data_IF_418695234070
#
_entry.id   IF_418695234070
#
_cell.length_a   1.000
_cell.length_b   1.000
_cell.length_c   1.000
_cell.angle_alpha   90.00
_cell.angle_beta   90.00
_cell.angle_gamma   90.00
#
_symmetry.space_group_name_H-M   'P 1'
#
loop_
_entity.id
_entity.type
_entity.pdbx_description
1 polymer ?
#
# COMPACT_ATOMS: atom_id res chain seq x y z
N UNK A 1 25.01 -22.02 -8.85
CA UNK A 1 25.17 -21.06 -8.09
C UNK A 1 24.79 -19.92 -8.28
N UNK A 2 24.19 -19.00 -6.82
CA UNK A 2 23.85 -17.68 -7.07
C UNK A 2 25.26 -17.44 -7.17
N UNK A 3 24.96 -16.37 -8.25
CA UNK A 3 26.33 -15.26 -8.92
C UNK A 3 25.45 -13.81 -8.35
N UNK A 4 26.28 -13.57 -7.34
CA UNK A 4 26.16 -12.01 -6.32
C UNK A 4 26.77 -11.48 -6.81
N UNK A 5 26.83 -10.25 -7.81
CA UNK A 5 27.72 -8.72 -8.27
C UNK A 5 27.20 -8.17 -6.83
N UNK A 6 28.55 -7.87 -6.17
CA UNK A 6 28.71 -6.89 -5.27
C UNK A 6 29.31 -5.70 -5.61
N UNK A 7 29.38 -4.22 -5.11
CA UNK A 7 30.30 -3.29 -5.28
C UNK A 7 31.30 -3.51 -4.19
N UNK A 8 32.50 -3.09 -5.00
CA UNK A 8 34.08 -2.69 -3.75
C UNK A 8 33.55 -2.70 -2.72
N UNK A 9 32.98 -1.80 -2.41
CA UNK A 9 32.96 -1.22 -0.89
C UNK A 9 32.08 -2.18 0.17
N UNK A 10 30.88 -2.80 -1.17
CA UNK A 10 29.99 -4.06 0.29
C UNK A 10 31.17 -5.63 0.45
N UNK A 11 32.04 -5.66 -0.78
CA UNK A 11 33.17 -6.64 -0.96
C UNK A 11 34.04 -6.63 0.43
N UNK A 12 34.37 -5.01 0.74
CA UNK A 12 35.44 -5.02 1.38
C UNK A 12 34.48 -5.02 3.66
N UNK A 13 33.48 -4.75 3.60
CA UNK A 13 32.83 -5.29 4.50
C UNK A 13 32.52 -6.51 4.81
N UNK A 14 32.33 -7.26 3.46
CA UNK A 14 31.99 -8.73 3.58
C UNK A 14 33.15 -9.21 4.12
N UNK A 15 34.17 -9.22 3.43
CA UNK A 15 35.77 -9.76 3.69
C UNK A 15 35.93 -9.37 5.69
N UNK A 16 35.62 -7.64 5.98
CA UNK A 16 35.61 -8.18 7.73
C UNK A 16 34.70 -8.80 8.36
N UNK A 17 33.59 -8.86 8.03
CA UNK A 17 32.47 -9.45 8.82
C UNK A 17 33.07 -10.78 8.53
N UNK A 18 33.71 -11.58 8.19
CA UNK A 18 34.22 -12.98 7.73
C UNK A 18 35.17 -13.00 8.29
N UNK A 19 36.02 -12.21 8.56
CA UNK A 19 37.37 -12.46 9.18
C UNK A 19 36.92 -12.32 11.09
N UNK A 20 36.25 -11.42 11.11
CA UNK A 20 35.88 -11.23 12.51
C UNK A 20 35.20 -12.55 13.22
N UNK A 21 34.08 -12.91 12.84
CA UNK A 21 33.32 -13.79 13.13
C UNK A 21 33.84 -15.14 12.68
N UNK A 22 34.95 -15.63 11.82
CA UNK A 22 35.71 -16.69 11.23
C UNK A 22 34.54 -17.27 11.05
N UNK A 23 33.69 -17.08 10.06
CA UNK A 23 32.42 -17.93 9.35
C UNK A 23 33.18 -17.95 8.10
N UNK A 24 31.95 -18.71 7.02
CA UNK A 24 32.10 -18.60 5.94
C UNK A 24 30.81 -18.12 5.33
N UNK A 25 30.86 -17.31 4.34
CA UNK A 25 30.04 -16.60 3.38
C UNK A 25 28.45 -17.77 3.48
N UNK A 26 28.28 -19.00 3.42
CA UNK A 26 27.59 -19.71 3.65
C UNK A 26 26.57 -19.47 5.16
N UNK A 27 27.53 -19.87 5.74
CA UNK A 27 27.06 -19.30 7.59
C UNK A 27 26.40 -18.25 7.19
N UNK A 28 27.14 -17.30 6.96
CA UNK A 28 26.62 -15.88 7.30
C UNK A 28 25.80 -15.39 6.47
N UNK A 29 25.20 -15.86 5.62
CA UNK A 29 23.68 -16.07 4.58
C UNK A 29 22.85 -16.68 4.69
N UNK A 30 23.20 -18.09 5.07
CA UNK A 30 22.05 -18.67 6.31
C UNK A 30 22.10 -18.20 7.63
N UNK A 31 22.85 -17.59 8.45
CA UNK A 31 22.54 -16.42 9.57
C UNK A 31 21.56 -15.05 9.39
N UNK A 32 21.91 -14.58 8.12
CA UNK A 32 20.98 -13.47 7.72
C UNK A 32 19.72 -14.09 7.32
N UNK A 33 19.57 -14.79 6.22
CA UNK A 33 18.58 -14.86 6.27
C UNK A 33 17.79 -15.70 7.33
N UNK A 34 18.06 -16.50 8.06
CA UNK A 34 17.51 -16.97 9.74
C UNK A 34 17.35 -15.84 10.53
N UNK A 35 17.39 -14.59 10.30
CA UNK A 35 17.57 -13.09 10.81
C UNK A 35 16.46 -12.22 10.32
N UNK A 36 16.55 -12.80 9.07
CA UNK A 36 15.47 -12.14 8.62
C UNK A 36 14.44 -13.06 8.34
N UNK A 37 14.43 -14.59 8.94
CA UNK A 37 13.13 -15.23 9.03
C UNK A 37 12.46 -15.40 10.50
N UNK A 38 13.74 -15.27 11.75
CA UNK A 38 13.22 -14.57 12.85
C UNK A 38 12.58 -13.57 13.33
N UNK A 39 13.09 -12.55 12.37
CA UNK A 39 12.16 -11.03 11.93
C UNK A 39 11.24 -11.34 10.63
N UNK A 40 9.90 -11.27 10.87
CA UNK A 40 9.01 -11.99 10.69
C UNK A 40 9.36 -12.51 9.16
N UNK A 41 9.51 -13.52 8.98
CA UNK A 41 9.59 -14.14 7.37
C UNK A 41 8.39 -14.02 6.77
N UNK A 42 7.30 -13.08 7.18
CA UNK A 42 6.23 -12.62 6.42
C UNK A 42 6.52 -11.27 6.10
N UNK A 43 7.38 -10.52 6.52
CA UNK A 43 7.73 -9.13 6.03
C UNK A 43 8.50 -8.61 4.97
N UNK A 44 10.05 -9.56 4.92
CA UNK A 44 10.65 -8.93 3.80
C UNK A 44 9.98 -9.20 2.24
N UNK A 45 10.14 -10.84 2.37
CA UNK A 45 8.92 -10.98 1.12
C UNK A 45 7.76 -10.66 0.67
N UNK A 46 7.08 -10.15 1.77
CA UNK A 46 5.68 -9.89 1.94
C UNK A 46 5.78 -8.50 2.15
N UNK A 47 6.89 -7.48 2.08
CA UNK A 47 6.94 -6.31 1.51
C UNK A 47 7.00 -6.00 0.14
N UNK A 48 6.85 -7.36 0.01
CA UNK A 48 6.87 -6.94 -1.94
C UNK A 48 5.57 -6.99 -2.38
N UNK A 49 4.16 -7.37 -1.55
CA UNK A 49 3.23 -7.47 -1.25
C UNK A 49 3.03 -6.52 -0.85
N UNK A 50 2.18 -5.21 -1.83
CA UNK A 50 1.84 -3.57 -1.47
C UNK A 50 0.90 -3.88 0.03
N UNK A 51 1.54 -3.11 0.95
CA UNK A 51 0.49 -3.20 2.46
C UNK A 51 -0.77 -2.36 1.88
N UNK A 52 -1.44 -3.28 2.38
CA UNK A 52 -2.64 -2.68 1.74
C UNK A 52 -3.36 -1.64 2.46
N UNK A 53 -3.74 -0.38 1.53
CA UNK A 53 -4.02 1.01 2.34
C UNK A 53 -5.24 0.60 3.32
N UNK A 54 -5.50 1.19 4.02
CA UNK A 54 -6.91 1.44 4.77
C UNK A 54 -7.66 1.26 4.01
N UNK A 55 -7.76 2.19 2.77
CA UNK A 55 -8.48 2.11 2.22
C UNK A 55 -9.36 1.10 1.49
N UNK A 56 -8.19 0.30 0.74
CA UNK A 56 -7.93 -1.15 0.20
C UNK A 56 -8.79 -2.22 1.17
N UNK A 57 -8.35 -1.88 2.45
CA UNK A 57 -8.67 -2.60 3.58
C UNK A 57 -10.46 -2.70 4.36
N UNK A 58 -10.98 -1.44 3.58
CA UNK A 58 -12.54 -1.05 3.92
C UNK A 58 -13.27 -1.27 2.36
N UNK A 59 -12.54 -1.64 1.66
CA UNK A 59 -13.27 -2.28 0.87
C UNK A 59 -12.99 -1.58 -1.22
N UNK A 60 -11.92 -0.47 -0.71
CA UNK A 60 -11.69 0.46 -1.50
C UNK A 60 -12.41 1.32 -1.77
N UNK A 61 -11.97 2.20 -2.65
CA UNK A 61 -13.21 3.47 -2.96
C UNK A 61 -14.65 3.09 -3.58
N UNK A 62 -14.83 3.78 -2.82
CA UNK A 62 -16.05 3.67 -3.03
C UNK A 62 -16.55 4.17 -4.24
N UNK A 63 -17.13 3.59 -5.59
CA UNK A 63 -17.29 4.00 -6.61
C UNK A 63 -17.57 4.84 -7.34
N UNK A 64 -18.84 5.13 -6.24
CA UNK A 64 -20.09 6.11 -6.75
C UNK A 64 -20.05 7.52 -5.52
N UNK A 65 -19.07 7.66 -4.93
CA UNK A 65 -18.65 8.91 -3.77
C UNK A 65 -18.79 9.99 -5.11
N UNK A 66 -17.89 10.02 -5.91
CA UNK A 66 -17.58 10.99 -6.73
C UNK A 66 -17.94 10.94 -8.15
N UNK A 67 -18.19 9.67 -8.49
CA UNK A 67 -19.32 9.36 -10.34
C UNK A 67 -20.68 9.08 -10.17
N UNK A 68 -21.30 9.50 -9.40
CA UNK A 68 -22.60 10.59 -9.42
C UNK A 68 -22.32 10.75 -11.13
N UNK A 69 -22.67 9.80 -11.61
CA UNK A 69 -23.08 10.53 -13.50
C UNK A 69 -24.37 11.54 -13.05
N UNK A 70 -24.23 12.95 -13.42
CA UNK A 70 -25.23 13.69 -13.15
C UNK A 70 -25.27 14.80 -11.93
N UNK A 71 -23.93 14.80 -10.87
CA UNK A 71 -23.73 15.80 -10.30
C UNK A 71 -23.17 16.69 -11.06
N UNK A 72 -23.59 17.76 -10.95
CA UNK A 72 -22.64 18.94 -11.84
C UNK A 72 -21.17 19.15 -11.33
N UNK A 73 -20.26 19.32 -12.12
CA UNK A 73 -18.33 19.42 -11.99
C UNK A 73 -18.04 20.55 -11.08
N UNK A 74 -19.09 21.41 -10.66
CA UNK A 74 -18.98 22.43 -9.14
C UNK A 74 -20.00 22.22 -8.22
N UNK A 75 -19.70 21.37 -7.42
CA UNK A 75 -19.86 21.08 -6.27
C UNK A 75 -19.18 21.93 -4.61
N UNK A 76 -18.60 22.93 -5.54
CA UNK A 76 -17.82 23.99 -4.94
C UNK A 76 -18.37 25.07 -4.16
N UNK A 77 -19.05 25.34 -4.74
CA UNK A 77 -20.33 26.63 -4.73
C UNK A 77 -21.50 25.80 -3.63
N UNK A 78 -22.05 26.77 -2.59
CA UNK A 78 -23.18 26.36 -1.62
C UNK A 78 -24.33 26.47 -1.95
N UNK A 79 -24.76 27.47 -2.98
CA UNK A 79 -25.79 27.65 -3.73
C UNK A 79 -26.36 26.19 -4.66
N UNK A 80 -25.57 26.05 -5.66
CA UNK A 80 -25.31 25.12 -6.54
C UNK A 80 -25.65 23.80 -5.74
N UNK A 81 -24.66 23.67 -4.23
CA UNK A 81 -24.85 22.75 -3.68
C UNK A 81 -26.78 22.43 -3.04
N UNK A 82 -26.94 23.87 -2.23
CA UNK A 82 -28.44 23.44 -2.08
C UNK A 82 -29.13 23.51 -2.86
N UNK A 83 -29.56 23.88 -4.34
CA UNK A 83 -30.19 23.83 -5.51
C UNK A 83 -30.56 22.18 -5.35
N UNK A 84 -29.36 21.53 -5.84
CA UNK A 84 -29.71 20.29 -6.11
C UNK A 84 -29.99 19.02 -4.91
N UNK A 85 -29.47 19.39 -3.94
CA UNK A 85 -30.49 18.87 -2.95
C UNK A 85 -31.77 19.00 -2.17
N UNK A 86 -32.19 20.40 -2.42
CA UNK A 86 -33.29 20.60 -2.69
C UNK A 86 -34.57 19.69 -4.09
N UNK A 87 -33.64 19.63 -4.79
CA UNK A 87 -34.08 18.86 -6.03
C UNK A 87 -34.48 17.56 -5.58
N UNK A 88 -33.12 16.77 -5.34
CA UNK A 88 -33.33 15.42 -4.80
C UNK A 88 -34.52 15.34 -4.13
N UNK A 89 -34.80 16.23 -2.67
CA UNK A 89 -35.70 15.73 -1.50
C UNK A 89 -37.10 16.08 -2.34
N UNK A 90 -36.98 16.71 -2.98
CA UNK A 90 -38.30 17.22 -3.56
C UNK A 90 -39.00 16.15 -4.28
N UNK A 91 -38.21 15.56 -5.33
CA UNK A 91 -38.31 14.14 -6.44
C UNK A 91 -38.87 13.23 -5.48
N UNK A 92 -37.62 12.81 -4.48
CA UNK A 92 -38.53 11.77 -3.45
C UNK A 92 -39.33 11.67 -3.15
N UNK A 93 -39.69 13.14 -2.63
CA UNK A 93 -41.27 13.63 -1.54
C UNK A 93 -42.28 13.32 -2.83
N UNK A 94 -42.30 13.57 -3.61
CA UNK A 94 -43.02 13.55 -4.86
C UNK A 94 -43.59 11.41 -5.11
N UNK A 95 -42.58 11.07 -5.41
CA UNK A 95 -42.42 9.58 -5.33
C UNK A 95 -42.67 9.02 -4.13
N UNK A 96 -42.96 9.64 -3.30
CA UNK A 96 -43.52 8.64 -2.21
C UNK A 96 -44.85 9.30 -1.78
N UNK A 97 -45.91 9.95 -2.45
CA UNK A 97 -47.03 10.72 -2.11
C UNK A 97 -47.50 10.49 -3.50
N UNK A 98 -47.27 9.73 -4.87
CA UNK A 98 -47.63 8.99 -5.81
C UNK A 98 -47.79 7.82 -5.36
#
# INVERSE_FOLDING_TARGET
>A
MLSINLDDETEGYLAEILQAEKITVSELLKQVLRVGEASPKENRLNNHRSKQTVLERMGGVPEAVLSASGLPDDLSDRDTRKAIITEHVQARHKARHE
#
